data_IF_363676337825
#
_entry.id   IF_363676337825
#
_cell.length_a   1.000
_cell.length_b   1.000
_cell.length_c   1.000
_cell.angle_alpha   90.00
_cell.angle_beta   90.00
_cell.angle_gamma   90.00
#
_symmetry.space_group_name_H-M   'P 1'
#
loop_
_entity.id
_entity.type
_entity.pdbx_description
1 polymer ?
#
# COMPACT_ATOMS: atom_id res chain seq x y z
N UNK A 1 -5.19 -11.92 10.54
CA UNK A 1 -5.65 -11.96 8.77
C UNK A 1 -4.99 -11.29 8.25
N UNK A 2 -4.50 -12.29 7.50
CA UNK A 2 -2.33 -12.33 6.89
C UNK A 2 -3.60 -12.08 5.01
N UNK A 3 -3.36 -11.00 4.58
CA UNK A 3 -4.09 -11.63 2.58
C UNK A 3 -2.57 -11.89 2.43
N UNK A 4 -3.20 -12.72 1.43
CA UNK A 4 -1.74 -13.69 0.68
C UNK A 4 -2.16 -13.79 -0.89
N UNK A 5 -2.83 -13.67 -1.65
CA UNK A 5 -3.28 -13.44 -2.59
C UNK A 5 -4.32 -12.69 -3.40
N UNK A 6 -3.96 -11.42 -4.23
CA UNK A 6 -5.74 -11.69 -5.60
C UNK A 6 -5.88 -12.90 -6.00
N UNK A 7 -7.28 -12.81 -5.76
CA UNK A 7 -8.20 -13.97 -7.05
C UNK A 7 -7.93 -14.06 -8.51
N UNK A 8 -7.63 -12.99 -8.72
CA UNK A 8 -7.01 -12.40 -10.24
C UNK A 8 -5.77 -12.64 -10.66
N UNK A 9 -5.93 -13.33 -11.39
CA UNK A 9 -4.19 -14.39 -11.94
C UNK A 9 -3.64 -13.62 -12.94
N UNK A 10 -3.28 -12.56 -13.08
CA UNK A 10 -2.18 -11.71 -13.64
C UNK A 10 -1.00 -12.33 -13.64
N UNK A 11 -0.52 -12.97 -14.22
CA UNK A 11 1.07 -13.43 -15.31
C UNK A 11 2.10 -12.16 -15.05
N UNK A 12 2.64 -12.32 -14.60
CA UNK A 12 3.92 -11.38 -15.00
C UNK A 12 4.81 -10.81 -13.52
N UNK A 13 5.81 -10.80 -13.46
CA UNK A 13 6.85 -9.83 -12.72
C UNK A 13 6.09 -8.85 -12.13
N UNK A 14 6.43 -8.54 -10.68
CA UNK A 14 6.15 -7.23 -10.18
C UNK A 14 7.36 -6.50 -9.78
N UNK A 15 8.59 -6.40 -10.37
CA UNK A 15 9.55 -5.88 -10.34
C UNK A 15 9.53 -4.20 -9.89
N UNK A 16 8.35 -3.33 -10.06
CA UNK A 16 8.30 -2.29 -9.41
C UNK A 16 7.45 -2.47 -8.13
N UNK A 17 6.63 -2.97 -7.68
CA UNK A 17 6.24 -3.29 -6.42
C UNK A 17 6.97 -3.95 -5.42
N UNK A 18 8.14 -5.11 -6.27
CA UNK A 18 9.09 -5.28 -4.77
C UNK A 18 10.56 -3.86 -4.97
N UNK A 19 10.84 -3.11 -5.78
CA UNK A 19 11.84 -2.15 -5.83
C UNK A 19 11.07 -1.29 -4.65
N UNK A 20 9.67 -0.86 -5.01
CA UNK A 20 9.23 -0.10 -3.89
C UNK A 20 8.86 -0.47 -2.21
N UNK A 21 8.82 -1.86 -2.03
CA UNK A 21 8.97 -2.46 -1.05
C UNK A 21 9.99 -2.45 0.10
N UNK A 22 11.72 -2.96 -1.33
CA UNK A 22 12.74 -2.42 -0.90
C UNK A 22 13.21 -0.97 -0.10
N UNK A 23 12.87 -0.10 -0.96
CA UNK A 23 13.11 1.46 -0.89
C UNK A 23 12.06 1.98 0.03
N UNK A 24 11.16 1.35 0.19
CA UNK A 24 10.36 1.95 1.37
C UNK A 24 11.14 1.10 3.23
N UNK A 25 11.08 0.43 2.59
CA UNK A 25 11.97 -0.43 4.25
C UNK A 25 13.34 0.01 4.34
N UNK A 26 14.14 0.82 2.99
CA UNK A 26 15.74 0.76 3.52
C UNK A 26 14.62 2.42 4.05
N UNK A 27 14.47 3.46 3.60
CA UNK A 27 13.82 4.59 3.64
C UNK A 27 13.50 4.21 5.56
N UNK A 28 12.53 3.59 6.00
CA UNK A 28 12.41 3.28 7.00
C UNK A 28 13.55 3.25 8.24
N UNK A 29 14.38 2.13 7.93
CA UNK A 29 15.40 1.89 8.45
C UNK A 29 16.55 2.95 8.81
N UNK A 30 16.45 3.78 7.75
CA UNK A 30 17.48 4.87 7.81
C UNK A 30 16.86 5.72 8.56
N UNK A 31 16.04 5.81 8.57
CA UNK A 31 15.29 6.88 10.11
C UNK A 31 14.71 8.25 9.18
N UNK A 32 14.76 7.93 7.71
CA UNK A 32 14.54 8.95 6.75
C UNK A 32 12.97 9.11 7.10
N UNK A 33 11.97 7.81 7.79
CA UNK A 33 10.91 8.05 8.22
C UNK A 33 10.48 7.86 10.07
N UNK A 34 11.28 8.47 10.44
CA UNK A 34 11.58 9.04 11.75
C UNK A 34 10.68 8.99 12.41
N UNK A 35 9.45 9.46 12.34
CA UNK A 35 8.32 9.84 12.79
C UNK A 35 7.18 8.58 12.48
N UNK A 36 7.67 7.85 11.73
CA UNK A 36 6.44 7.11 11.95
C UNK A 36 6.50 5.91 12.87
N UNK A 37 6.33 5.17 13.54
CA UNK A 37 5.61 3.93 14.34
C UNK A 37 6.36 2.91 14.13
N UNK A 38 6.35 1.58 14.23
CA UNK A 38 6.46 0.67 13.54
C UNK A 38 5.47 -0.07 12.91
N UNK A 39 4.44 0.03 13.65
CA UNK A 39 3.05 -0.59 13.09
C UNK A 39 2.43 0.55 11.75
N UNK A 40 3.04 1.71 11.76
CA UNK A 40 2.34 2.72 10.61
C UNK A 40 3.56 1.89 9.19
N UNK A 41 4.81 1.42 9.89
CA UNK A 41 5.48 1.31 8.04
C UNK A 41 5.13 -0.28 7.81
N UNK A 42 4.81 -0.82 9.21
CA UNK A 42 4.06 -2.71 8.87
C UNK A 42 2.65 -2.48 7.87
N UNK A 43 1.84 -1.68 7.94
CA UNK A 43 0.86 -1.34 7.63
C UNK A 43 1.15 -0.46 6.20
N UNK A 44 1.85 0.43 5.90
CA UNK A 44 1.98 0.69 4.42
C UNK A 44 2.74 0.14 3.54
N UNK A 45 3.49 -0.76 4.19
CA UNK A 45 4.33 -2.15 3.49
C UNK A 45 3.11 -3.08 3.00
N UNK A 46 1.99 -3.14 3.93
CA UNK A 46 1.05 -4.11 3.39
C UNK A 46 -0.02 -3.51 2.49
N UNK A 47 -0.25 -2.40 2.42
CA UNK A 47 -0.80 -1.81 1.46
C UNK A 47 0.19 -1.73 0.78
N UNK A 48 1.03 -1.54 0.15
CA UNK A 48 1.92 -1.63 -1.20
C UNK A 48 1.88 -3.19 -1.78
N UNK A 49 2.20 -4.37 -0.69
CA UNK A 49 2.26 -5.78 -0.95
C UNK A 49 0.75 -5.90 -1.64
N UNK A 50 -0.48 -5.66 -1.11
CA UNK A 50 -1.05 -5.82 -1.32
C UNK A 50 -2.18 -5.41 -2.70
N UNK A 51 -1.67 -4.16 -2.82
CA UNK A 51 -2.69 -3.54 -3.81
C UNK A 51 -1.60 -3.43 -4.94
N UNK A 52 -0.46 -3.03 -4.79
CA UNK A 52 0.77 -2.58 -5.97
C UNK A 52 0.74 -3.50 -7.23
N UNK A 53 1.37 -5.00 -6.86
CA UNK A 53 1.12 -5.98 -7.58
C UNK A 53 0.03 -6.13 -9.21
N UNK A 54 -1.57 -5.97 -8.51
CA UNK A 54 -2.42 -5.84 -9.60
C UNK A 54 -2.04 -4.50 -10.31
N UNK A 55 -2.09 -3.92 -9.74
CA UNK A 55 -1.64 -2.24 -10.60
C UNK A 55 -0.79 -2.14 -11.63
N UNK A 56 0.45 -2.57 -11.16
CA UNK A 56 1.63 -2.91 -11.64
C UNK A 56 1.47 -3.95 -12.85
N UNK A 57 0.82 -4.87 -12.95
CA UNK A 57 0.76 -6.22 -13.68
C UNK A 57 -0.33 -5.38 -14.57
N UNK A 58 -0.93 -4.96 -14.66
CA UNK A 58 -2.51 -4.22 -15.62
C UNK A 58 -1.45 -3.09 -16.28
N UNK A 59 -0.86 -2.08 -15.72
CA UNK A 59 -0.17 -0.65 -16.09
C UNK A 59 1.35 -1.53 -16.88
N UNK A 60 1.81 -2.25 -16.25
CA UNK A 60 3.46 -2.36 -16.68
C UNK A 60 4.08 -1.60 -15.96
N UNK A 61 5.08 -2.32 -15.33
CA UNK A 61 6.44 -1.71 -14.56
C UNK A 61 6.69 -0.44 -14.77
N UNK A 62 7.03 0.22 -15.93
CA UNK A 62 7.52 1.83 -16.02
C UNK A 62 7.00 2.68 -15.99
N UNK A 63 5.22 2.66 -16.04
CA UNK A 63 3.98 3.20 -16.22
C UNK A 63 3.78 3.13 -14.38
N UNK A 64 3.63 1.97 -14.11
CA UNK A 64 3.33 1.72 -12.67
C UNK A 64 4.55 2.82 -11.41
N UNK A 65 5.57 2.72 -11.98
CA UNK A 65 6.60 3.69 -11.17
C UNK A 65 6.58 5.09 -11.07
N UNK A 66 6.45 5.40 -12.36
CA UNK A 66 6.37 6.72 -13.49
C UNK A 66 5.04 7.54 -12.00
N UNK A 67 3.90 6.37 -12.23
CA UNK A 67 2.52 7.49 -11.70
C UNK A 67 2.89 7.23 -9.88
N UNK A 68 3.60 6.25 -9.47
CA UNK A 68 3.50 6.14 -7.60
C UNK A 68 4.46 7.08 -7.67
N UNK A 69 5.06 7.27 -8.17
CA UNK A 69 6.63 8.38 -7.87
C UNK A 69 5.82 10.03 -8.08
N UNK A 70 5.40 10.11 -9.01
CA UNK A 70 4.50 11.10 -9.43
C UNK A 70 3.41 11.99 -8.40
N UNK A 71 2.74 11.14 -7.79
CA UNK A 71 2.11 10.94 -6.75
C UNK A 71 2.50 11.29 -5.26
N UNK A 72 3.87 10.77 -5.31
CA UNK A 72 4.47 10.74 -4.10
C UNK A 72 4.94 12.14 -4.66
N UNK A 73 5.67 12.65 -5.76
CA UNK A 73 6.04 13.89 -5.67
C UNK A 73 5.26 15.23 -5.25
N UNK A 74 3.59 14.90 -6.04
CA UNK A 74 2.86 16.01 -6.22
C UNK A 74 2.46 16.22 -4.58
N UNK A 75 2.15 15.04 -3.99
CA UNK A 75 1.84 14.89 -2.97
C UNK A 75 2.89 15.68 -1.62
N UNK A 76 3.50 15.39 -1.87
CA UNK A 76 4.93 15.99 -1.17
C UNK A 76 5.10 17.53 -0.97
N UNK A 77 4.78 17.79 -2.11
CA UNK A 77 5.20 19.71 -2.64
C UNK A 77 3.75 20.11 -2.26
N UNK A 78 2.15 19.16 -2.13
CA UNK A 78 1.23 20.18 -1.75
C UNK A 78 1.08 20.35 -0.10
N UNK A 79 1.80 19.07 0.94
CA UNK A 79 1.54 19.18 1.92
C UNK A 79 2.33 19.92 2.31
N UNK A 80 3.90 20.18 2.22
CA UNK A 80 4.84 21.02 2.64
C UNK A 80 4.35 22.40 2.12
N UNK A 81 3.72 23.04 1.20
CA UNK A 81 3.03 24.16 0.52
C UNK A 81 2.21 24.78 1.79
N UNK A 82 1.27 23.29 2.62
CA UNK A 82 0.04 24.06 3.36
C UNK A 82 0.28 23.95 4.82
N UNK A 83 1.47 22.80 5.12
CA UNK A 83 2.07 23.18 6.73
C UNK A 83 3.17 23.45 7.03
N UNK A 84 3.58 24.40 7.43
CA UNK A 84 4.87 24.42 7.82
C UNK A 84 5.74 23.70 8.94
N UNK A 85 5.30 22.60 8.55
CA UNK A 85 5.38 21.04 9.42
C UNK A 85 6.80 20.13 8.69
N UNK A 86 7.42 20.23 9.93
CA UNK A 86 9.41 19.57 8.95
C UNK A 86 8.61 17.75 8.48
N UNK A 87 7.58 17.30 8.21
CA UNK A 87 7.37 15.98 7.81
C UNK A 87 6.81 16.01 6.42
N UNK A 88 6.97 16.32 5.30
CA UNK A 88 6.98 16.22 3.30
C UNK A 88 6.69 14.58 3.26
N UNK A 89 7.71 13.87 4.31
CA UNK A 89 7.72 12.72 3.47
C UNK A 89 6.87 11.78 4.07
N UNK A 90 6.20 11.76 5.52
CA UNK A 90 4.85 10.92 6.23
C UNK A 90 4.09 11.14 5.63
N UNK A 91 3.29 12.01 5.11
CA UNK A 91 2.17 12.44 4.53
C UNK A 91 1.89 12.32 2.88
N UNK A 92 3.68 12.00 2.31
CA UNK A 92 3.93 11.49 0.82
C UNK A 92 3.78 10.18 0.44
N UNK A 93 3.82 8.84 1.87
CA UNK A 93 4.04 7.78 1.49
C UNK A 93 2.71 7.14 1.85
N UNK A 94 1.92 7.46 2.37
CA UNK A 94 0.43 7.11 2.54
C UNK A 94 -0.66 7.45 1.46
N UNK A 95 -0.21 8.59 0.87
CA UNK A 95 -1.30 8.98 -0.40
C UNK A 95 -0.74 8.00 -1.25
N UNK A 96 0.38 8.21 -1.82
CA UNK A 96 0.41 6.60 -3.21
C UNK A 96 0.64 5.39 -3.01
N UNK A 97 0.25 5.32 -1.63
CA UNK A 97 -0.48 3.54 -1.55
C UNK A 97 -2.04 3.83 -1.18
N UNK A 98 -2.36 4.61 -0.70
CA UNK A 98 -4.29 4.94 -0.74
C UNK A 98 -4.52 5.04 -2.25
N UNK A 99 -3.73 5.62 -3.19
CA UNK A 99 -4.21 6.32 -4.70
C UNK A 99 -3.95 4.97 -5.29
N UNK A 100 -3.21 4.07 -4.93
CA UNK A 100 -2.52 2.15 -5.92
C UNK A 100 -3.51 1.82 -5.27
N UNK A 101 -4.16 1.74 -4.10
CA UNK A 101 -5.26 0.88 -3.42
C UNK A 101 -6.47 1.58 -4.27
N UNK A 102 -7.37 3.00 -4.22
CA UNK A 102 -7.89 3.27 -5.03
C UNK A 102 -8.07 2.77 -6.26
N UNK A 103 -7.28 2.60 -7.14
CA UNK A 103 -6.79 2.15 -8.70
C UNK A 103 -7.11 1.13 -8.46
N UNK A 104 -6.62 -0.33 -7.64
CA UNK A 104 -6.63 -1.17 -7.88
C UNK A 104 -7.79 -1.51 -7.66
N UNK A 105 -9.25 -0.94 -6.77
CA UNK A 105 -10.50 -1.14 -6.49
C UNK A 105 -11.45 -0.63 -7.58
N UNK A 106 -10.93 0.78 -8.64
CA UNK A 106 -11.81 1.20 -9.83
C UNK A 106 -11.11 0.07 -10.80
N UNK A 107 -10.17 -0.41 -11.39
CA UNK A 107 -9.88 -1.68 -12.01
C UNK A 107 -10.65 -2.72 -12.02
N UNK A 108 -10.42 -3.45 -11.19
CA UNK A 108 -10.89 -4.65 -10.20
C UNK A 108 -12.30 -4.85 -9.22
N UNK A 109 -13.13 -3.98 -9.56
CA UNK A 109 -14.48 -3.78 -8.47
C UNK A 109 -14.81 -4.59 -7.72
N UNK A 110 -14.77 -6.08 -8.82
CA UNK A 110 -15.22 -7.27 -8.34
C UNK A 110 -13.98 -8.70 -8.05
N UNK A 111 -13.12 -7.97 -7.61
CA UNK A 111 -11.63 -8.98 -7.04
C UNK A 111 -11.91 -8.84 -5.53
N UNK A 112 -11.60 -10.40 -4.99
CA UNK A 112 -11.17 -10.70 -3.81
C UNK A 112 -9.67 -11.02 -3.73
N UNK A 113 -9.32 -10.68 -2.40
CA UNK A 113 -8.28 -11.39 -1.78
C UNK A 113 -8.16 -12.57 -0.75
N UNK A 114 -7.61 -13.47 -1.46
CA UNK A 114 -7.62 -14.52 -0.27
C UNK A 114 -6.82 -14.08 0.70
N UNK A 115 -7.66 -13.94 1.81
CA UNK A 115 -6.67 -13.75 3.11
C UNK A 115 -6.95 -15.06 4.13
N UNK A 116 -5.73 -15.15 4.94
CA UNK A 116 -5.45 -16.62 5.82
C UNK A 116 -5.90 -15.93 7.25
N UNK A 117 -6.25 -16.31 7.76
CA UNK A 117 -6.61 -16.40 9.28
C UNK A 117 -6.49 -17.49 10.12
N UNK A 118 -5.26 -17.41 10.53
CA UNK A 118 -4.70 -18.17 11.57
C UNK A 118 -5.62 -18.57 12.73
N UNK A 119 -6.28 -20.01 12.86
CA UNK A 119 -7.16 -20.29 13.61
C UNK A 119 -7.08 -21.03 14.53
N UNK A 120 -6.23 -21.50 16.15
CA UNK A 120 -5.93 -22.11 16.50
C UNK A 120 -6.03 -23.75 15.99
N UNK A 121 -5.04 -24.70 15.90
CA UNK A 121 -5.46 -25.98 15.06
C UNK A 121 -5.53 -26.15 13.59
N UNK A 122 -5.96 -24.48 12.41
CA UNK A 122 -6.42 -24.99 11.49
C UNK A 122 -5.92 -23.55 11.07
N UNK A 123 -5.78 -23.74 9.54
CA UNK A 123 -5.51 -22.73 8.66
C UNK A 123 -6.43 -21.89 7.70
N UNK A 124 -7.75 -20.96 7.91
CA UNK A 124 -8.89 -20.95 6.97
C UNK A 124 -8.60 -20.05 5.91
N UNK A 125 -8.93 -20.20 5.13
CA UNK A 125 -8.96 -19.20 3.46
C UNK A 125 -10.02 -18.13 3.55
N UNK A 126 -10.13 -17.37 3.34
CA UNK A 126 -11.29 -16.45 3.28
C UNK A 126 -11.20 -15.65 2.25
N UNK A 127 -11.96 -15.45 1.13
CA UNK A 127 -12.01 -14.58 0.32
C UNK A 127 -12.66 -13.09 0.77
N UNK A 128 -12.30 -12.32 0.48
CA UNK A 128 -12.16 -10.76 1.10
C UNK A 128 -12.45 -10.11 0.05
N UNK A 129 -13.59 -9.05 -0.73
CA UNK A 129 -13.86 -8.47 -1.58
C UNK A 129 -12.74 -7.30 -1.08
N UNK A 130 -12.02 -6.64 -2.48
CA UNK A 130 -11.14 -5.57 -2.70
C UNK A 130 -11.11 -4.34 -2.19
N UNK A 131 -12.27 -3.93 -2.46
CA UNK A 131 -13.24 -3.04 -1.39
C UNK A 131 -13.30 -2.70 0.33
N UNK A 132 -13.71 -4.28 0.44
CA UNK A 132 -13.67 -4.06 2.04
C UNK A 132 -12.38 -4.12 2.83
N UNK A 133 -11.02 -4.88 1.84
CA UNK A 133 -9.98 -4.94 2.56
C UNK A 133 -9.14 -3.38 2.22
N UNK A 134 -9.73 -2.86 1.25
CA UNK A 134 -8.95 -1.37 0.76
C UNK A 134 -9.83 -0.52 2.21
N UNK A 135 -11.02 -0.28 2.22
CA UNK A 135 -11.60 0.62 3.62
C UNK A 135 -11.09 0.22 4.92
N UNK A 136 -11.30 -1.36 4.97
CA UNK A 136 -10.29 -1.47 6.49
C UNK A 136 -8.96 -1.09 6.48
N UNK A 137 -7.99 -1.35 5.35
CA UNK A 137 -6.76 -0.70 5.46
C UNK A 137 -6.56 0.85 5.49
N UNK A 138 -7.51 1.82 4.81
CA UNK A 138 -7.58 3.03 5.48
C UNK A 138 -8.21 3.31 6.10
N UNK A 139 -9.08 2.56 7.37
CA UNK A 139 -9.31 3.00 8.77
C UNK A 139 -8.39 2.48 9.15
N UNK A 140 -7.56 1.43 9.50
CA UNK A 140 -6.31 0.95 10.37
C UNK A 140 -5.26 2.41 10.18
N UNK A 141 -4.73 2.36 9.22
CA UNK A 141 -4.10 3.63 9.04
C UNK A 141 -4.34 5.02 9.84
N UNK A 142 -5.75 5.21 9.08
CA UNK A 142 -6.54 6.27 9.83
C UNK A 142 -5.95 6.08 11.43
N UNK A 143 -6.58 5.22 12.15
CA UNK A 143 -6.38 4.91 13.32
C UNK A 143 -4.91 5.01 14.05
N UNK A 144 -3.77 4.57 13.17
CA UNK A 144 -2.67 4.27 13.65
C UNK A 144 -1.81 5.98 13.42
N UNK A 145 -2.57 6.91 12.68
CA UNK A 145 -2.01 8.02 12.71
C UNK A 145 -2.70 9.31 13.83
N UNK A 146 -3.81 8.82 14.28
CA UNK A 146 -4.18 9.51 15.23
C UNK A 146 -4.00 8.87 16.32
N UNK A 147 -2.46 7.59 16.95
CA UNK A 147 -2.64 7.49 18.19
C UNK A 147 -1.42 8.02 18.49
#
# INVERSE_FOLDING_TARGET
MIPFRDTMDLRGPVWGTLALLVAYLVLAIAGQIAHMNFWQVAVGLLGLWLFAPYVERRAGTPLFLFAFLLVTVTTGFLVGWIDDSPGPFEVSLFLPVLATAGVHVALAPRSKILCMIPVPFAMTFVEVPTIAMAIIWVALEMLLTAA
#
